data_IF_867329484307
#
_entry.id   IF_867329484307
#
_cell.length_a   1.000
_cell.length_b   1.000
_cell.length_c   1.000
_cell.angle_alpha   90.00
_cell.angle_beta   90.00
_cell.angle_gamma   90.00
#
_symmetry.space_group_name_H-M   'P 1'
#
loop_
_entity.id
_entity.type
_entity.pdbx_description
1 polymer ?
#
# COMPACT_ATOMS: atom_id res chain seq x y z
N UNK A 1 6.49 26.03 -32.75
CA UNK A 1 6.86 27.45 -31.83
C UNK A 1 7.78 26.40 -30.45
N UNK A 2 8.51 26.49 -30.12
CA UNK A 2 8.94 25.82 -28.81
C UNK A 2 8.22 26.19 -27.88
N UNK A 3 7.82 24.97 -26.85
CA UNK A 3 6.81 25.44 -25.97
C UNK A 3 7.88 25.83 -24.52
N UNK A 4 7.40 26.74 -23.71
CA UNK A 4 8.48 27.57 -22.81
C UNK A 4 8.23 25.69 -21.95
N UNK A 5 9.73 25.90 -21.47
CA UNK A 5 10.50 24.77 -20.64
C UNK A 5 9.83 25.05 -19.30
N UNK A 6 9.29 26.27 -18.53
CA UNK A 6 8.67 26.30 -17.47
C UNK A 6 7.00 26.12 -17.45
N UNK A 7 6.40 26.14 -18.82
CA UNK A 7 5.06 25.35 -19.30
C UNK A 7 5.59 24.13 -19.29
N UNK A 8 5.84 23.79 -19.30
CA UNK A 8 6.20 22.10 -19.36
C UNK A 8 6.22 21.55 -17.92
N UNK A 9 7.04 22.22 -17.55
CA UNK A 9 7.61 21.77 -15.91
C UNK A 9 5.89 21.98 -14.84
N UNK A 10 5.55 23.03 -15.57
CA UNK A 10 4.09 23.45 -14.85
C UNK A 10 3.13 22.59 -15.31
N UNK A 11 2.82 21.76 -16.27
CA UNK A 11 2.17 20.90 -16.86
C UNK A 11 2.15 19.89 -16.00
N UNK A 12 3.07 19.19 -16.37
CA UNK A 12 3.54 17.82 -15.33
C UNK A 12 3.72 17.95 -13.59
N UNK A 13 3.80 18.94 -13.56
CA UNK A 13 3.46 18.93 -11.52
C UNK A 13 2.25 18.70 -11.54
N UNK A 14 1.42 19.85 -12.73
CA UNK A 14 0.00 19.73 -12.37
C UNK A 14 -1.03 18.37 -12.55
N UNK A 15 -0.25 17.82 -13.61
CA UNK A 15 -0.04 16.10 -13.99
C UNK A 15 -0.10 15.36 -12.78
N UNK A 16 0.93 15.45 -12.15
CA UNK A 16 1.26 14.57 -11.38
C UNK A 16 0.46 14.80 -9.87
N UNK A 17 0.45 15.89 -9.75
CA UNK A 17 -1.08 15.93 -8.27
C UNK A 17 -2.21 15.40 -8.76
N UNK A 18 -3.00 15.80 -10.08
CA UNK A 18 -3.97 15.65 -10.30
C UNK A 18 -4.22 13.59 -10.26
N UNK A 19 -3.09 12.83 -10.93
CA UNK A 19 -3.05 11.33 -10.51
C UNK A 19 -3.35 10.98 -9.55
N UNK A 20 -2.89 11.59 -8.00
CA UNK A 20 -3.07 11.21 -6.84
C UNK A 20 -4.52 11.08 -6.41
N UNK A 21 -5.21 11.74 -7.14
CA UNK A 21 -6.40 11.64 -6.87
C UNK A 21 -7.30 10.29 -7.19
N UNK A 22 -7.22 9.80 -8.28
CA UNK A 22 -7.79 8.37 -9.06
C UNK A 22 -7.78 7.39 -7.35
N UNK A 23 -8.99 7.47 -6.69
CA UNK A 23 -9.53 6.47 -6.23
C UNK A 23 -9.32 5.04 -6.31
N UNK A 24 -9.07 4.11 -5.12
CA UNK A 24 -8.51 2.95 -5.49
C UNK A 24 -8.92 2.19 -4.62
N UNK A 25 -9.65 0.56 -4.93
CA UNK A 25 -10.20 0.12 -3.86
C UNK A 25 -9.70 0.02 -2.44
N UNK A 26 -10.25 -0.43 -1.80
CA UNK A 26 -10.45 -0.26 -0.12
C UNK A 26 -9.46 -1.68 0.21
N UNK A 27 -8.39 -1.57 0.88
CA UNK A 27 -7.03 -2.87 1.17
C UNK A 27 -8.27 -3.20 2.62
N UNK A 28 -9.17 -4.35 2.02
CA UNK A 28 -9.88 -5.41 3.22
C UNK A 28 -8.38 -6.65 3.15
N UNK A 29 -8.36 -7.09 4.42
CA UNK A 29 -7.83 -8.44 5.00
C UNK A 29 -9.06 -9.22 4.93
N UNK A 30 -8.39 -10.54 4.36
CA UNK A 30 -9.07 -11.93 4.89
C UNK A 30 -9.14 -12.67 5.83
N UNK A 31 -10.30 -13.04 6.04
CA UNK A 31 -10.83 -13.75 7.51
C UNK A 31 -9.14 -14.38 8.08
N UNK A 32 -8.94 -13.97 9.37
CA UNK A 32 -7.94 -14.84 9.82
C UNK A 32 -8.60 -16.69 9.95
N UNK A 33 -7.70 -17.62 9.91
CA UNK A 33 -7.91 -19.23 9.37
C UNK A 33 -7.49 -19.87 10.82
N UNK A 34 -6.51 -19.00 11.73
CA UNK A 34 -6.09 -19.95 12.62
C UNK A 34 -5.09 -18.84 12.97
N UNK A 35 -4.26 -19.32 14.15
CA UNK A 35 -2.98 -18.71 14.49
C UNK A 35 -1.65 -20.18 14.93
N UNK A 36 -0.16 -20.32 14.04
CA UNK A 36 0.46 -21.14 14.92
C UNK A 36 0.52 -21.14 16.01
N UNK A 37 0.76 -22.48 17.06
CA UNK A 37 1.84 -23.12 17.97
C UNK A 37 2.58 -21.88 18.04
N UNK A 38 2.59 -21.16 18.62
CA UNK A 38 4.51 -20.32 18.57
C UNK A 38 5.13 -21.02 20.33
N UNK A 39 6.39 -21.33 19.70
CA UNK A 39 7.35 -22.27 20.26
C UNK A 39 7.84 -21.51 21.70
N UNK A 40 7.72 -19.81 21.33
CA UNK A 40 7.99 -18.90 23.22
C UNK A 40 7.08 -17.45 22.26
N UNK A 41 7.63 -16.46 23.30
CA UNK A 41 6.55 -15.32 23.08
C UNK A 41 7.54 -14.60 22.09
N UNK A 42 8.93 -15.12 21.70
CA UNK A 42 9.97 -13.99 20.91
C UNK A 42 9.84 -13.89 19.81
N UNK A 43 9.87 -15.73 19.28
CA UNK A 43 8.92 -16.13 18.11
C UNK A 43 7.81 -15.01 17.53
N UNK A 44 6.78 -15.15 18.62
CA UNK A 44 5.73 -14.79 17.69
C UNK A 44 6.11 -12.96 17.45
N UNK A 45 6.50 -12.27 18.44
CA UNK A 45 6.99 -11.14 18.34
C UNK A 45 7.82 -10.98 17.36
N UNK A 46 8.91 -11.85 17.06
CA UNK A 46 9.66 -11.52 15.98
C UNK A 46 8.48 -11.65 13.94
N UNK A 47 7.89 -13.00 14.32
CA UNK A 47 7.02 -12.72 13.53
C UNK A 47 6.16 -11.65 12.96
N UNK A 48 5.40 -11.31 13.69
CA UNK A 48 4.60 -10.18 14.13
C UNK A 48 5.41 -8.86 13.33
N UNK A 49 6.90 -8.65 13.68
CA UNK A 49 7.46 -7.91 13.31
C UNK A 49 7.92 -7.41 11.59
N UNK A 50 8.14 -9.09 11.46
CA UNK A 50 9.24 -8.97 9.92
C UNK A 50 8.20 -9.93 9.08
N UNK A 51 7.21 -10.87 9.18
CA UNK A 51 7.00 -11.99 8.09
C UNK A 51 5.08 -11.26 8.18
N UNK A 52 4.67 -10.56 9.31
CA UNK A 52 3.04 -10.44 9.48
C UNK A 52 2.62 -9.56 8.41
N UNK A 53 2.87 -8.39 7.69
CA UNK A 53 2.60 -7.83 6.29
C UNK A 53 1.94 -9.06 5.60
N UNK A 54 2.97 -9.54 5.37
CA UNK A 54 2.66 -10.86 3.76
C UNK A 54 2.63 -12.16 4.33
N UNK A 55 2.77 -12.70 5.49
CA UNK A 55 2.36 -13.95 5.74
C UNK A 55 1.19 -14.20 6.76
N UNK A 56 0.26 -13.08 6.71
CA UNK A 56 -0.72 -13.11 7.75
C UNK A 56 -2.37 -12.64 7.07
N UNK A 57 -3.16 -12.80 7.96
CA UNK A 57 -4.30 -11.72 6.96
C UNK A 57 -5.09 -10.91 8.13
N UNK A 58 -3.84 -10.36 8.88
CA UNK A 58 -3.77 -8.86 9.48
C UNK A 58 -2.47 -8.06 8.87
N UNK A 59 -2.32 -8.18 7.73
CA UNK A 59 -1.73 -6.42 6.69
C UNK A 59 -1.87 -5.25 7.54
N UNK A 60 -1.04 -4.47 8.13
CA UNK A 60 -1.37 -3.25 8.40
C UNK A 60 -1.55 -2.35 7.18
N UNK A 61 -2.41 -1.63 6.36
CA UNK A 61 -2.16 -0.97 5.40
C UNK A 61 -1.82 0.35 5.50
N UNK A 62 -0.55 1.11 5.61
CA UNK A 62 -0.37 2.55 5.42
C UNK A 62 -1.33 3.53 5.16
N UNK A 63 -1.60 4.42 4.99
CA UNK A 63 -2.38 5.50 4.60
C UNK A 63 -2.28 6.22 3.04
N UNK A 64 -0.71 6.40 3.15
CA UNK A 64 -0.23 6.17 1.28
C UNK A 64 -0.57 5.05 0.55
N UNK A 65 -0.66 3.61 1.19
CA UNK A 65 -1.12 2.61 0.22
C UNK A 65 -2.54 3.04 -0.38
N UNK A 66 -3.61 3.27 0.55
CA UNK A 66 -5.30 4.03 0.12
C UNK A 66 -5.29 4.17 -1.34
N UNK A 67 -4.41 4.71 -1.80
CA UNK A 67 -3.78 5.18 -3.18
C UNK A 67 -3.43 4.26 -4.11
N UNK A 68 -3.10 2.67 -3.80
CA UNK A 68 -3.04 1.79 -4.68
C UNK A 68 -4.27 1.04 -5.61
N UNK A 69 -4.59 1.05 -7.02
CA UNK A 69 -5.34 -0.30 -7.28
C UNK A 69 -5.33 -1.46 -7.60
N UNK A 70 -6.16 -2.40 -6.83
CA UNK A 70 -6.14 -3.55 -6.45
C UNK A 70 -6.47 -3.62 -7.66
N UNK A 71 -6.12 -3.87 -9.07
CA UNK A 71 -6.59 -4.25 -10.23
C UNK A 71 -6.82 -5.97 -10.21
N UNK A 72 -7.55 -7.01 -10.69
CA UNK A 72 -7.13 -8.07 -10.30
C UNK A 72 -6.34 -9.22 -9.41
N UNK A 73 -7.04 -9.75 -8.32
CA UNK A 73 -7.73 -11.01 -8.17
C UNK A 73 -9.00 -11.16 -7.67
#
# INVERSE_FOLDING_TARGET
>A
MPMNIGKIVALAVVVLILIQFVPMPNHQNPQVTGTPQWDSPRTEALFKRACANCHSNETVWPWYMTHSTQHYI
#
